data_IF_431466232022
#
_entry.id   IF_431466232022
#
_cell.length_a   1.000
_cell.length_b   1.000
_cell.length_c   1.000
_cell.angle_alpha   90.00
_cell.angle_beta   90.00
_cell.angle_gamma   90.00
#
_symmetry.space_group_name_H-M   'P 1'
#
loop_
_entity.id
_entity.type
_entity.pdbx_description
1 polymer ?
#
# COMPACT_ATOMS: atom_id res chain seq x y z
N UNK A 1 4.36 -17.48 11.70
CA UNK A 1 2.85 -17.27 11.27
C UNK A 1 3.27 -15.67 10.51
N UNK A 2 3.14 -15.92 9.00
CA UNK A 2 3.38 -14.78 8.30
C UNK A 2 2.31 -13.52 8.35
N UNK A 3 2.80 -12.67 8.67
CA UNK A 3 1.50 -11.57 8.28
C UNK A 3 1.49 -10.91 6.68
N UNK A 4 0.44 -10.38 6.25
CA UNK A 4 -0.03 -10.21 5.12
C UNK A 4 0.40 -8.75 5.05
N UNK A 5 1.21 -8.41 4.25
CA UNK A 5 0.98 -6.52 4.75
C UNK A 5 -0.06 -5.52 4.08
N UNK A 6 -0.17 -4.80 5.10
CA UNK A 6 -1.74 -4.08 4.62
C UNK A 6 -1.24 -2.64 4.64
N UNK A 7 -2.22 -2.14 3.96
CA UNK A 7 -2.01 -0.54 4.22
C UNK A 7 -3.35 -0.08 3.93
N UNK A 8 -3.67 1.30 4.26
CA UNK A 8 -5.14 1.82 4.37
C UNK A 8 -4.69 3.09 4.26
N UNK A 9 -5.76 3.47 3.02
CA UNK A 9 -5.52 4.55 1.96
C UNK A 9 -6.06 5.57 3.35
N UNK A 10 -6.19 6.88 2.58
CA UNK A 10 -6.87 7.82 3.14
C UNK A 10 -8.36 7.48 2.48
N UNK A 11 -8.76 8.72 3.07
CA UNK A 11 -10.55 8.45 2.82
C UNK A 11 -10.25 9.72 1.93
N UNK A 12 -10.93 9.23 0.73
CA UNK A 12 -11.54 10.55 -0.07
C UNK A 12 -10.70 10.25 -1.62
N UNK A 13 -9.25 9.52 -1.11
CA UNK A 13 -8.13 9.46 -2.13
C UNK A 13 -8.51 8.24 -2.87
N UNK A 14 -8.82 8.69 -4.73
CA UNK A 14 -9.28 7.49 -5.39
C UNK A 14 -8.41 6.72 -5.69
N UNK A 15 -7.66 5.53 -5.82
CA UNK A 15 -6.63 5.19 -5.52
C UNK A 15 -6.88 4.58 -7.12
N UNK A 16 -6.23 4.65 -8.63
CA UNK A 16 -5.92 4.34 -9.68
C UNK A 16 -4.60 3.60 -10.44
N UNK A 17 -3.84 3.56 -9.20
CA UNK A 17 -2.21 3.27 -9.92
C UNK A 17 -1.22 3.35 -8.64
N UNK A 18 -0.83 4.30 -8.83
CA UNK A 18 0.88 3.94 -7.84
C UNK A 18 0.00 4.48 -6.79
N UNK A 19 0.67 4.16 -5.34
CA UNK A 19 0.57 4.73 -3.94
C UNK A 19 1.62 5.26 -3.58
N UNK A 20 1.02 6.54 -2.92
CA UNK A 20 2.24 7.30 -2.32
C UNK A 20 2.26 7.32 -1.01
N UNK A 21 3.40 7.94 -0.10
CA UNK A 21 3.28 8.00 0.98
C UNK A 21 2.06 9.18 1.43
N UNK A 22 1.78 10.29 0.44
CA UNK A 22 0.61 10.97 0.87
C UNK A 22 -0.54 10.09 0.97
N UNK A 23 -0.63 8.95 0.46
CA UNK A 23 -2.02 8.50 0.15
C UNK A 23 -2.23 7.64 1.48
N UNK A 24 -1.11 7.38 2.24
CA UNK A 24 -1.34 6.51 3.05
C UNK A 24 -1.95 6.47 4.76
N UNK A 25 -2.84 6.29 5.11
CA UNK A 25 -3.33 6.73 6.74
C UNK A 25 -2.63 5.97 7.65
N UNK A 26 -2.39 4.59 6.86
CA UNK A 26 -1.75 3.73 8.32
C UNK A 26 -1.22 2.20 7.20
N UNK A 27 -0.41 1.79 7.77
CA UNK A 27 -0.09 0.47 7.24
C UNK A 27 0.62 -0.40 8.21
N UNK A 28 0.58 -1.60 7.98
CA UNK A 28 1.39 -2.77 8.75
C UNK A 28 2.34 -3.85 8.04
N UNK A 29 2.70 -4.57 8.82
CA UNK A 29 3.41 -5.81 8.09
C UNK A 29 4.76 -4.86 7.83
N UNK A 30 5.59 -5.28 7.27
CA UNK A 30 7.01 -4.98 6.80
C UNK A 30 7.35 -5.70 5.52
N UNK A 31 6.63 -4.98 4.54
CA UNK A 31 6.51 -5.33 3.10
C UNK A 31 8.20 -4.95 2.63
N UNK A 32 8.44 -5.86 1.54
CA UNK A 32 9.59 -5.38 0.62
C UNK A 32 9.63 -5.67 -0.58
N UNK A 33 10.80 -5.06 -1.60
CA UNK A 33 10.13 -5.05 -2.99
C UNK A 33 9.96 -6.24 -3.44
N UNK A 34 8.90 -6.13 -4.17
CA UNK A 34 8.28 -7.11 -5.00
C UNK A 34 7.18 -8.08 -3.84
N UNK A 35 6.88 -7.76 -2.63
CA UNK A 35 5.90 -8.38 -2.07
C UNK A 35 4.69 -7.60 -2.19
N UNK A 36 3.44 -8.84 -2.46
CA UNK A 36 2.24 -8.45 -2.68
C UNK A 36 0.95 -7.73 -1.07
N UNK A 37 0.75 -6.71 -1.53
CA UNK A 37 0.06 -6.10 -0.22
C UNK A 37 -1.53 -5.68 -0.39
N UNK A 38 -2.28 -5.80 0.69
CA UNK A 38 -3.99 -5.91 0.68
C UNK A 38 -3.76 -4.10 0.76
N UNK A 39 -5.07 -3.70 -0.12
CA UNK A 39 -5.15 -2.45 -0.03
C UNK A 39 -6.90 -2.24 0.41
N UNK A 40 -6.62 -1.38 1.40
CA UNK A 40 -8.04 -1.50 2.39
C UNK A 40 -7.74 0.43 2.71
N UNK A 41 -9.63 0.97 2.15
CA UNK A 41 -9.68 2.43 2.02
C UNK A 41 -11.27 2.00 3.12
N UNK A 42 -11.33 2.69 3.87
CA UNK A 42 -12.54 3.10 4.84
C UNK A 42 -12.51 1.47 5.46
N UNK A 43 -11.87 0.67 5.56
CA UNK A 43 -12.32 -0.59 5.93
C UNK A 43 -12.56 -1.59 5.59
N UNK A 44 -12.13 -1.49 4.16
CA UNK A 44 -12.78 -2.20 3.08
C UNK A 44 -11.93 -2.72 2.14
N UNK A 45 -11.54 -3.60 1.91
CA UNK A 45 -10.54 -4.63 0.85
C UNK A 45 -10.76 -3.73 -0.37
N UNK A 46 -10.18 -3.00 -1.14
CA UNK A 46 -10.48 -2.64 -2.45
C UNK A 46 -9.11 -3.08 -3.22
N UNK A 47 -8.33 -3.82 -3.02
CA UNK A 47 -7.35 -4.41 -3.89
C UNK A 47 -6.05 -4.99 -3.07
N UNK A 48 -5.20 -5.28 -4.28
CA UNK A 48 -3.80 -5.33 -4.09
C UNK A 48 -2.85 -5.02 -4.70
N UNK A 49 -1.51 -4.90 -4.01
CA UNK A 49 -0.48 -3.72 -4.57
C UNK A 49 0.70 -4.68 -4.95
N UNK A 50 1.91 -3.98 -5.25
CA UNK A 50 2.96 -4.85 -5.20
C UNK A 50 3.85 -3.75 -4.75
N UNK A 51 4.71 -3.97 -4.08
CA UNK A 51 5.42 -3.11 -3.47
C UNK A 51 6.55 -2.88 -4.28
N UNK A 52 6.89 -1.18 -4.33
CA UNK A 52 8.23 -0.91 -5.44
C UNK A 52 9.50 -0.48 -4.79
N UNK A 53 9.23 -0.13 -3.04
CA UNK A 53 9.93 0.46 -1.89
C UNK A 53 9.90 -0.63 -0.91
N UNK A 54 11.10 -0.76 -0.37
CA UNK A 54 11.01 -1.45 1.23
C UNK A 54 10.12 -0.58 2.19
N UNK A 55 9.50 -1.48 3.24
CA UNK A 55 8.59 -0.63 4.75
C UNK A 55 9.36 0.39 4.94
N UNK A 56 10.93 0.43 5.16
CA UNK A 56 11.68 1.34 5.70
C UNK A 56 11.95 2.73 5.20
N UNK A 57 11.64 2.49 3.78
CA UNK A 57 11.69 3.91 3.22
C UNK A 57 10.69 4.61 2.89
N UNK A 58 9.29 4.07 3.42
CA UNK A 58 7.85 4.58 2.97
C UNK A 58 7.47 5.76 3.89
N UNK A 59 7.95 6.00 4.79
CA UNK A 59 7.38 7.38 5.68
C UNK A 59 8.42 8.20 4.81
N UNK A 60 9.55 8.51 3.84
CA UNK A 60 9.94 9.58 3.14
C UNK A 60 10.39 9.32 1.80
N UNK A 61 9.72 8.33 1.26
CA UNK A 61 9.93 7.58 0.15
C UNK A 61 9.81 9.21 -1.01
N UNK A 62 10.04 9.72 -2.11
CA UNK A 62 10.16 10.30 -2.63
C UNK A 62 8.81 9.44 -3.53
N UNK A 63 9.49 8.17 -3.93
CA UNK A 63 8.20 8.26 -5.23
C UNK A 63 6.83 6.92 -4.72
N UNK A 64 6.61 6.49 -5.58
CA UNK A 64 5.81 5.51 -5.69
C UNK A 64 5.73 4.71 -4.53
N UNK A 65 5.27 3.88 -3.40
CA UNK A 65 5.39 3.06 -2.50
C UNK A 65 5.23 2.10 -3.30
N UNK A 66 3.78 1.84 -3.77
CA UNK A 66 3.26 0.55 -4.48
C UNK A 66 2.82 0.52 -5.79
N UNK A 67 2.59 -0.50 -6.47
CA UNK A 67 1.56 -0.07 -7.78
C UNK A 67 0.45 -0.92 -7.83
N UNK A 68 -0.38 -0.51 -8.25
CA UNK A 68 -1.64 -1.53 -8.19
C UNK A 68 -1.79 -2.97 -9.02
N UNK A 69 -1.86 -4.18 -8.46
CA UNK A 69 -2.33 -5.51 -9.26
C UNK A 69 -3.64 -5.61 -9.81
N UNK A 70 -4.24 -5.46 -9.11
CA UNK A 70 -5.77 -6.04 -9.19
C UNK A 70 -6.60 -4.78 -7.77
N UNK A 71 -7.78 -4.35 -8.60
CA UNK A 71 -8.43 -3.57 -7.88
C UNK A 71 -10.13 -4.58 -8.01
N UNK A 72 -10.23 -4.69 -7.04
CA UNK A 72 -11.79 -4.77 -6.36
C UNK A 72 -13.07 -3.75 -6.96
#
# INVERSE_FOLDING_TARGET
TNLIPKVELKEGFKWSGDIFTTNISSYSGSPRIGDDILVYQGGNLVGSARAVAPAWEWPTAPGALARARHRV
#
